data_IF_379627132413
#
_entry.id   IF_379627132413
#
_cell.length_a   1.000
_cell.length_b   1.000
_cell.length_c   1.000
_cell.angle_alpha   90.00
_cell.angle_beta   90.00
_cell.angle_gamma   90.00
#
_symmetry.space_group_name_H-M   'P 1'
#
loop_
_entity.id
_entity.type
_entity.pdbx_description
1 polymer ?
#
# COMPACT_ATOMS: atom_id res chain seq x y z
N UNK A 1 16.19 -18.83 -13.88
CA UNK A 1 14.87 -18.09 -13.80
C UNK A 1 14.02 -18.35 -12.15
N UNK A 2 14.35 -19.30 -11.41
CA UNK A 2 13.47 -19.19 -10.28
C UNK A 2 14.42 -18.45 -9.21
N UNK A 3 16.21 -18.21 -9.71
CA UNK A 3 16.75 -17.80 -8.53
C UNK A 3 16.77 -15.86 -8.62
N UNK A 4 16.64 -15.98 -9.71
CA UNK A 4 15.91 -14.39 -10.32
C UNK A 4 14.84 -13.61 -9.63
N UNK A 5 13.49 -14.64 -9.90
CA UNK A 5 12.23 -13.94 -9.80
C UNK A 5 12.41 -14.16 -7.98
N UNK A 6 13.41 -14.93 -7.04
CA UNK A 6 13.46 -14.79 -5.41
C UNK A 6 14.16 -13.73 -5.63
N UNK A 7 15.33 -13.19 -6.01
CA UNK A 7 16.10 -12.12 -5.90
C UNK A 7 15.34 -10.97 -6.12
N UNK A 8 14.26 -10.70 -7.55
CA UNK A 8 13.18 -9.84 -7.59
C UNK A 8 12.34 -9.58 -6.46
N UNK A 9 11.85 -10.55 -5.89
CA UNK A 9 10.90 -10.62 -4.73
C UNK A 9 11.26 -9.81 -3.49
N UNK A 10 12.70 -10.10 -3.27
CA UNK A 10 13.45 -9.63 -2.37
C UNK A 10 13.69 -7.80 -2.83
N UNK A 11 14.22 -7.51 -3.74
CA UNK A 11 14.24 -5.95 -4.08
C UNK A 11 13.05 -5.67 -3.95
N UNK A 12 11.81 -6.08 -4.71
CA UNK A 12 10.86 -5.39 -4.63
C UNK A 12 10.26 -4.98 -2.71
N UNK A 13 10.69 -6.28 -2.16
CA UNK A 13 9.37 -6.24 -0.83
C UNK A 13 11.05 -5.38 0.17
N UNK A 14 12.19 -5.12 -0.27
CA UNK A 14 13.24 -3.71 0.21
C UNK A 14 13.35 -2.65 -0.14
N UNK A 15 12.20 -2.76 -1.46
CA UNK A 15 12.03 -1.27 -2.31
C UNK A 15 10.74 -1.22 -1.38
N UNK A 16 9.76 -1.90 -1.07
CA UNK A 16 8.43 -1.35 -0.67
C UNK A 16 8.71 -1.08 0.66
N UNK A 17 9.43 -1.16 1.88
CA UNK A 17 10.11 -1.17 2.95
C UNK A 17 11.09 0.28 2.89
N UNK A 18 11.79 0.57 2.08
CA UNK A 18 12.68 1.62 2.14
C UNK A 18 11.78 2.69 1.29
N UNK A 19 10.79 2.72 0.64
CA UNK A 19 9.89 3.26 0.29
C UNK A 19 9.30 3.93 1.21
N UNK A 20 8.79 3.27 2.29
CA UNK A 20 7.81 3.44 3.15
C UNK A 20 8.66 4.72 4.01
N UNK A 21 9.31 3.62 4.86
CA UNK A 21 10.59 4.40 5.77
C UNK A 21 11.63 5.67 5.71
N UNK A 22 12.25 5.73 3.98
CA UNK A 22 13.09 6.78 3.69
C UNK A 22 11.85 7.76 3.54
N UNK A 23 10.79 7.56 2.45
CA UNK A 23 9.89 8.68 2.62
C UNK A 23 9.40 9.44 4.38
N UNK A 24 9.40 8.74 5.44
CA UNK A 24 8.79 8.86 6.64
C UNK A 24 10.40 9.79 7.03
N UNK A 25 10.96 9.87 6.98
CA UNK A 25 12.21 10.33 7.39
C UNK A 25 12.84 11.41 6.91
N UNK A 26 12.69 11.44 5.25
CA UNK A 26 13.41 12.66 4.80
C UNK A 26 12.51 13.47 4.21
N UNK A 27 11.01 13.05 4.44
CA UNK A 27 9.86 14.29 4.31
C UNK A 27 8.72 14.14 5.42
N UNK A 28 8.39 13.18 5.60
CA UNK A 28 7.06 13.46 6.36
C UNK A 28 7.13 13.50 8.09
N UNK A 29 8.18 13.05 8.14
CA UNK A 29 8.47 12.74 10.11
C UNK A 29 8.93 14.61 10.62
N UNK A 30 9.54 15.28 9.74
CA UNK A 30 10.01 16.89 9.13
C UNK A 30 8.21 17.73 9.46
N UNK A 31 7.55 17.32 8.83
CA UNK A 31 5.80 17.78 8.66
C UNK A 31 4.92 17.56 9.87
N UNK A 32 5.41 16.43 10.70
CA UNK A 32 4.66 15.37 11.70
C UNK A 32 4.13 16.26 12.57
N UNK A 33 5.15 16.99 13.22
CA UNK A 33 5.34 17.50 14.48
C UNK A 33 5.02 16.83 15.47
N UNK A 34 5.64 15.70 15.88
CA UNK A 34 6.02 14.49 16.94
C UNK A 34 4.41 13.52 16.43
N UNK A 35 3.56 13.85 15.26
CA UNK A 35 2.88 12.92 14.81
C UNK A 35 2.86 12.23 14.52
N UNK A 36 2.06 11.09 14.01
CA UNK A 36 2.41 9.62 12.85
C UNK A 36 1.98 10.53 11.49
N UNK A 37 0.99 11.24 11.17
CA UNK A 37 0.25 11.88 10.43
C UNK A 37 1.11 13.24 9.91
N UNK A 38 1.72 13.72 8.66
CA UNK A 38 2.02 15.06 8.62
C UNK A 38 0.80 16.26 9.39
N UNK A 39 1.22 17.24 10.01
CA UNK A 39 0.15 17.91 10.35
C UNK A 39 0.53 19.38 10.07
N UNK A 40 1.81 19.69 9.52
CA UNK A 40 2.47 20.69 9.54
C UNK A 40 2.58 21.20 7.79
N UNK A 41 2.04 22.55 7.23
CA UNK A 41 1.79 23.20 6.05
C UNK A 41 3.50 23.21 5.55
N UNK A 42 3.59 22.65 4.32
CA UNK A 42 5.04 23.31 3.48
C UNK A 42 4.51 24.13 2.19
N UNK A 43 4.60 25.50 2.61
CA UNK A 43 4.15 26.38 1.07
C UNK A 43 5.04 26.11 -0.43
N UNK A 44 3.93 25.83 -1.19
CA UNK A 44 2.96 26.18 -1.77
C UNK A 44 1.23 25.09 -0.99
N UNK A 45 2.23 23.85 -0.16
CA UNK A 45 1.46 23.03 -0.15
C UNK A 45 1.03 22.80 1.44
N UNK A 46 -0.63 23.19 1.15
CA UNK A 46 -1.77 22.96 2.27
C UNK A 46 -1.24 21.47 3.43
N UNK A 47 -1.33 21.63 4.49
CA UNK A 47 -1.65 20.26 5.39
C UNK A 47 -1.98 19.05 4.37
N UNK A 48 -3.80 19.21 3.86
CA UNK A 48 -4.57 18.41 3.42
C UNK A 48 -3.26 18.31 2.11
N UNK A 49 -2.76 18.74 1.36
CA UNK A 49 -2.32 18.07 0.27
C UNK A 49 -0.85 17.41 0.65
N UNK A 50 -0.25 17.29 1.93
CA UNK A 50 0.91 16.59 2.65
C UNK A 50 -0.03 15.74 3.04
N UNK A 51 -0.65 15.52 3.79
CA UNK A 51 -1.82 14.65 4.02
C UNK A 51 -1.82 13.71 2.83
N UNK A 52 -2.50 13.90 1.74
CA UNK A 52 -3.03 13.37 0.53
C UNK A 52 -1.20 12.48 -0.50
N UNK A 53 -0.18 13.26 -0.10
CA UNK A 53 1.25 13.06 -0.43
C UNK A 53 2.02 11.45 0.72
N UNK A 54 1.67 11.66 1.75
CA UNK A 54 1.79 11.04 3.20
C UNK A 54 1.31 9.81 2.62
N UNK A 55 0.01 9.58 2.70
CA UNK A 55 -1.18 8.63 2.42
C UNK A 55 -0.71 7.77 1.35
N UNK A 56 -0.87 8.55 -0.39
CA UNK A 56 -0.61 7.83 -1.11
C UNK A 56 1.37 7.20 -1.39
N UNK A 57 1.79 7.46 -0.70
CA UNK A 57 3.33 7.24 -0.70
C UNK A 57 3.40 5.26 0.07
N UNK A 58 3.02 5.98 1.17
CA UNK A 58 2.54 4.36 1.60
C UNK A 58 1.54 3.26 1.44
N UNK A 59 0.59 4.09 0.50
CA UNK A 59 -0.27 2.88 0.05
C UNK A 59 0.74 2.34 -1.23
N UNK A 60 1.55 3.04 -2.02
CA UNK A 60 2.43 2.50 -2.82
C UNK A 60 3.37 0.98 -2.39
N UNK A 61 3.75 1.37 -0.78
CA UNK A 61 4.34 -0.18 -0.31
C UNK A 61 3.41 -1.14 -0.06
N UNK A 62 2.29 -0.68 0.37
CA UNK A 62 1.31 -1.66 0.74
C UNK A 62 0.73 -2.43 -0.69
N UNK A 63 1.11 -1.97 -1.63
CA UNK A 63 0.81 -2.78 -3.05
C UNK A 63 2.19 -3.19 -3.36
N UNK A 64 3.27 -2.92 -3.11
CA UNK A 64 4.72 -3.25 -3.74
C UNK A 64 4.86 -5.13 -2.55
N UNK A 65 4.49 -4.66 -1.43
CA UNK A 65 4.13 -6.01 -0.48
C UNK A 65 3.27 -7.19 -1.04
N UNK A 66 2.61 -7.25 -2.06
CA UNK A 66 1.97 -7.89 -2.55
C UNK A 66 2.68 -8.46 -3.72
N UNK A 67 3.58 -7.35 -4.52
CA UNK A 67 3.95 -8.00 -5.15
C UNK A 67 5.43 -8.55 -5.49
N UNK A 68 5.88 -8.65 -3.87
CA UNK A 68 6.90 -9.23 -3.08
C UNK A 68 6.63 -10.52 -3.17
N UNK A 69 5.30 -11.01 -2.17
CA UNK A 69 4.49 -11.96 -2.13
C UNK A 69 4.10 -12.96 -3.27
N UNK A 70 3.68 -11.87 -4.66
CA UNK A 70 3.02 -13.03 -5.63
C UNK A 70 4.85 -13.52 -6.42
N UNK A 71 5.84 -12.65 -6.67
CA UNK A 71 6.70 -13.06 -7.20
C UNK A 71 7.83 -13.72 -6.27
N UNK A 72 7.32 -13.59 -5.38
CA UNK A 72 8.18 -14.68 -4.34
C UNK A 72 7.58 -16.11 -4.35
N UNK A 73 6.52 -16.23 -4.13
CA UNK A 73 5.79 -17.74 -4.56
C UNK A 73 6.12 -18.17 -5.77
N UNK A 74 5.85 -17.43 -6.88
CA UNK A 74 6.32 -18.06 -8.21
C UNK A 74 7.67 -18.58 -8.19
N UNK A 75 9.03 -17.80 -7.52
CA UNK A 75 10.06 -17.73 -7.33
C UNK A 75 10.27 -19.12 -6.84
N UNK A 76 9.44 -19.54 -5.79
CA UNK A 76 10.04 -20.70 -4.79
C UNK A 76 9.15 -21.61 -5.75
N UNK A 77 8.49 -22.07 -6.39
CA UNK A 77 7.55 -22.59 -7.28
C UNK A 77 6.28 -23.46 -6.30
N UNK A 78 6.00 -22.53 -5.65
CA UNK A 78 4.69 -22.54 -4.72
C UNK A 78 3.94 -22.24 -5.46
N UNK A 79 2.72 -22.83 -5.64
CA UNK A 79 1.13 -22.99 -6.34
C UNK A 79 1.34 -21.62 -5.85
N UNK A 80 0.49 -20.32 -6.59
CA UNK A 80 -0.44 -18.94 -6.47
C UNK A 80 -1.44 -19.19 -7.37
N UNK A 81 -2.56 -20.00 -6.05
CA UNK A 81 -3.86 -19.39 -7.00
C UNK A 81 -4.38 -18.10 -7.05
N UNK A 82 -5.07 -18.09 -8.00
CA UNK A 82 -6.21 -16.97 -8.27
C UNK A 82 -6.47 -16.26 -7.33
N UNK A 83 -6.90 -17.44 -6.48
CA UNK A 83 -7.57 -16.99 -5.25
C UNK A 83 -6.64 -16.52 -3.92
N UNK A 84 -5.52 -16.82 -3.89
CA UNK A 84 -4.83 -16.34 -2.87
C UNK A 84 -3.99 -14.93 -3.27
N UNK A 85 -3.88 -14.77 -4.63
CA UNK A 85 -3.57 -13.44 -5.55
C UNK A 85 -4.85 -11.74 -5.17
N UNK A 86 -5.78 -12.54 -5.52
CA UNK A 86 -6.68 -11.78 -5.34
C UNK A 86 -7.56 -11.43 -4.05
N UNK A 87 -6.86 -12.28 -3.02
CA UNK A 87 -7.50 -11.94 -1.57
C UNK A 87 -6.70 -10.98 -1.37
N UNK A 88 -4.92 -11.37 -1.72
CA UNK A 88 -3.93 -10.44 -1.32
C UNK A 88 -4.03 -9.58 -1.51
N UNK A 89 -4.51 -9.10 -3.02
CA UNK A 89 -5.31 -7.68 -3.39
C UNK A 89 -6.24 -6.85 -2.84
N UNK A 90 -7.66 -7.51 -2.47
CA UNK A 90 -8.40 -7.09 -1.57
C UNK A 90 -8.27 -6.46 -0.28
N UNK A 91 -7.09 -7.28 0.28
CA UNK A 91 -6.47 -6.95 1.61
C UNK A 91 -5.76 -5.72 1.87
N UNK A 92 -4.71 -5.51 0.59
CA UNK A 92 -3.93 -4.45 -0.13
C UNK A 92 -4.86 -2.85 -0.37
N UNK A 93 -5.88 -3.33 -0.72
CA UNK A 93 -7.12 -2.22 -1.46
C UNK A 93 -7.86 -1.52 0.13
N UNK A 94 -8.08 -2.96 0.73
CA UNK A 94 -9.10 -2.46 1.94
C UNK A 94 -7.61 -1.93 3.07
N UNK A 95 -6.74 -2.08 3.39
CA UNK A 95 -5.80 -1.72 4.22
C UNK A 95 -5.12 -0.31 3.51
N UNK A 96 -5.10 -0.02 2.32
CA UNK A 96 -4.81 1.23 1.24
C UNK A 96 -6.14 1.75 1.63
N UNK A 97 -7.19 1.85 1.39
CA UNK A 97 -8.51 2.68 1.98
C UNK A 97 -8.79 3.09 3.24
N UNK A 98 -8.14 2.02 3.84
CA UNK A 98 -8.26 2.68 5.35
C UNK A 98 -6.73 3.97 5.56
N UNK A 99 -6.10 3.52 5.43
CA UNK A 99 -4.39 4.39 5.42
C UNK A 99 -5.22 5.86 4.48
N UNK A 100 -5.78 5.58 3.78
CA UNK A 100 -6.40 6.97 2.74
C UNK A 100 -7.17 7.69 3.74
N UNK A 101 -8.34 6.82 4.17
CA UNK A 101 -9.37 7.35 5.21
C UNK A 101 -9.11 8.22 6.17
N UNK A 102 -7.93 7.40 6.76
CA UNK A 102 -7.65 7.91 8.29
C UNK A 102 -6.11 8.73 8.16
N UNK A 103 -5.02 8.97 7.12
CA UNK A 103 -4.51 9.44 6.56
C UNK A 103 -4.82 10.50 6.36
N UNK A 104 -5.94 10.94 5.65
CA UNK A 104 -6.47 12.60 4.90
C UNK A 104 -7.73 12.75 6.03
N UNK A 105 -8.33 12.06 6.84
CA UNK A 105 -9.30 12.38 7.71
C UNK A 105 -10.42 12.42 6.39
N UNK A 106 -10.63 11.45 5.50
CA UNK A 106 -12.12 11.24 4.66
C UNK A 106 -11.69 12.54 3.35
N UNK A 107 -10.57 13.57 3.56
CA UNK A 107 -10.75 14.82 1.92
C UNK A 107 -10.11 14.18 1.28
N UNK A 108 -9.93 12.82 0.72
CA UNK A 108 -9.62 12.65 -0.19
C UNK A 108 -10.13 11.22 -0.51
N UNK A 109 -11.12 10.96 -1.89
CA UNK A 109 -12.05 9.98 -2.29
C UNK A 109 -11.21 9.09 -2.80
N UNK A 110 -10.35 8.80 -2.93
CA UNK A 110 -9.70 7.53 -3.14
C UNK A 110 -10.09 6.34 -1.79
N UNK A 111 -9.83 6.40 -0.95
CA UNK A 111 -10.59 5.87 0.10
C UNK A 111 -11.82 4.98 -0.14
N UNK A 112 -12.48 5.62 -1.13
CA UNK A 112 -14.04 5.23 -1.56
C UNK A 112 -13.55 3.91 -2.76
N UNK A 113 -13.00 4.31 -3.31
CA UNK A 113 -12.29 3.59 -4.55
C UNK A 113 -11.52 2.24 -4.12
N UNK A 114 -10.74 2.28 -3.24
CA UNK A 114 -10.38 1.00 -2.67
C UNK A 114 -11.05 0.45 -1.88
N UNK A 115 -12.17 0.87 -1.12
CA UNK A 115 -12.65 0.02 0.22
C UNK A 115 -13.85 -0.76 -1.08
N UNK A 116 -14.35 0.15 -2.02
CA UNK A 116 -15.20 -0.36 -2.72
C UNK A 116 -14.90 -1.32 -3.73
N UNK A 117 -13.92 -1.78 -4.36
CA UNK A 117 -12.74 -2.57 -4.84
C UNK A 117 -12.16 -3.69 -4.01
N UNK A 118 -12.10 -3.38 -2.47
CA UNK A 118 -11.81 -4.26 -1.92
C UNK A 118 -13.30 -5.19 -1.66
N UNK A 119 -14.37 -4.36 -1.39
CA UNK A 119 -15.68 -5.52 -0.92
C UNK A 119 -16.39 -5.65 -2.14
N UNK A 120 -16.17 -5.09 -3.25
CA UNK A 120 -16.62 -5.81 -4.73
C UNK A 120 -15.89 -7.38 -5.03
N UNK A 121 -14.46 -7.20 -4.40
CA UNK A 121 -13.67 -8.81 -4.33
C UNK A 121 -13.55 -9.56 -3.82
N UNK A 122 -14.31 -9.26 -1.98
CA UNK A 122 -14.92 -9.64 -1.05
C UNK A 122 -16.24 -10.69 -1.32
N UNK A 123 -17.25 -9.96 -2.04
CA UNK A 123 -18.22 -10.14 -2.45
C UNK A 123 -18.30 -11.04 -3.74
N UNK A 124 -16.82 -11.06 -4.40
CA UNK A 124 -17.06 -12.05 -6.14
C UNK A 124 -17.08 -13.07 -5.14
N UNK A 125 -15.99 -13.52 -4.49
CA UNK A 125 -14.98 -14.14 -3.60
C UNK A 125 -16.05 -15.28 -2.61
N UNK A 126 -17.12 -14.84 -2.13
CA UNK A 126 -18.04 -15.13 -1.26
C UNK A 126 -18.69 -16.07 -2.12
N UNK A 127 -19.04 -15.70 -3.55
CA UNK A 127 -20.39 -15.94 -4.14
C UNK A 127 -19.58 -17.15 -4.93
N UNK A 128 -18.78 -17.34 -4.93
CA UNK A 128 -18.32 -18.48 -6.49
C UNK A 128 -17.23 -19.41 -5.15
N UNK A 129 -17.30 -19.73 -3.99
CA UNK A 129 -17.36 -20.83 -2.84
C UNK A 129 -18.43 -21.06 -2.48
#
# INVERSE_FOLDING_TARGET
MQYLLIAASFILLLTAVAHSILGEIMIFRKLSNGRIVPSMSAPPLKERNIRILWASWHLTSIFGLVFALAVFKVGVGAPLSVHELVCSIAIACFAGGMLVLLGTKGHHPGWISLSLASALIWYAYKATI
#
